data_IF_198588961874
#
_entry.id   IF_198588961874
#
_cell.length_a   1.000
_cell.length_b   1.000
_cell.length_c   1.000
_cell.angle_alpha   90.00
_cell.angle_beta   90.00
_cell.angle_gamma   90.00
#
_symmetry.space_group_name_H-M   'P 1'
#
loop_
_entity.id
_entity.type
_entity.pdbx_description
1 polymer ?
#
# COMPACT_ATOMS: atom_id res chain seq x y z
N UNK A 1 2.93 25.48 33.18
CA UNK A 1 1.95 25.03 32.87
C UNK A 1 2.11 23.82 32.48
N UNK A 2 1.63 22.76 32.18
CA UNK A 2 1.45 21.45 31.80
C UNK A 2 0.57 21.63 30.62
N UNK A 3 0.93 20.93 29.22
CA UNK A 3 0.59 20.64 28.56
C UNK A 3 0.26 19.37 28.16
N UNK A 4 -1.47 19.57 28.34
CA UNK A 4 -2.19 18.20 28.45
C UNK A 4 -2.92 17.41 27.34
N UNK A 5 -2.53 18.21 26.27
CA UNK A 5 -2.10 18.16 24.55
C UNK A 5 -1.45 17.29 24.01
N UNK A 6 -0.52 17.64 24.42
CA UNK A 6 1.15 16.42 24.34
C UNK A 6 0.66 14.72 25.22
N UNK A 7 0.80 14.06 24.27
CA UNK A 7 1.13 12.56 24.28
C UNK A 7 1.65 12.37 25.66
N UNK A 8 0.57 11.66 26.09
CA UNK A 8 1.88 11.16 27.90
C UNK A 8 2.98 9.97 27.70
N UNK A 9 2.93 9.27 26.63
CA UNK A 9 3.54 8.11 25.84
C UNK A 9 3.53 8.16 24.27
N UNK A 10 4.26 7.81 23.42
CA UNK A 10 4.56 7.74 22.18
C UNK A 10 3.77 6.35 21.88
N UNK A 11 2.94 6.51 21.59
CA UNK A 11 2.35 4.79 21.28
C UNK A 11 3.00 4.25 19.88
N UNK A 12 3.70 3.52 20.27
CA UNK A 12 4.35 2.49 19.13
C UNK A 12 3.46 1.42 18.52
N UNK A 13 2.53 1.71 17.44
CA UNK A 13 1.71 0.76 17.16
C UNK A 13 3.04 -0.66 16.36
N UNK A 14 2.22 -1.79 16.09
CA UNK A 14 2.65 -2.91 15.63
C UNK A 14 2.99 -2.28 14.27
N UNK A 15 2.25 -1.52 13.70
CA UNK A 15 2.26 -0.92 12.15
C UNK A 15 2.78 -0.08 11.78
N UNK A 16 3.16 0.73 12.57
CA UNK A 16 4.46 1.87 12.74
C UNK A 16 5.88 1.38 12.83
N UNK A 17 5.80 0.28 13.23
CA UNK A 17 7.90 -0.05 13.67
C UNK A 17 7.76 -1.02 12.59
N UNK A 18 6.87 -1.27 11.71
CA UNK A 18 7.16 -2.15 10.53
C UNK A 18 7.08 -1.21 9.02
N UNK A 19 5.98 0.20 8.99
CA UNK A 19 5.85 1.22 7.75
C UNK A 19 7.44 1.76 8.30
N UNK A 20 8.00 2.41 9.20
CA UNK A 20 9.41 2.73 9.70
C UNK A 20 10.17 1.94 8.58
N UNK A 21 10.19 0.23 8.76
CA UNK A 21 10.72 -0.45 8.33
C UNK A 21 10.67 -0.84 7.02
N UNK A 22 10.09 -0.10 6.01
CA UNK A 22 10.43 0.15 4.72
C UNK A 22 11.30 0.86 3.71
N UNK A 23 12.31 0.65 3.26
CA UNK A 23 12.92 1.35 2.57
C UNK A 23 12.52 2.32 1.96
N UNK A 24 10.91 2.30 0.92
CA UNK A 24 10.50 2.97 0.17
C UNK A 24 10.05 3.82 0.95
N UNK A 25 9.05 3.88 2.18
CA UNK A 25 8.92 5.11 2.94
C UNK A 25 9.88 5.80 3.45
N UNK A 26 11.06 5.16 3.46
CA UNK A 26 12.11 5.97 4.21
C UNK A 26 12.47 6.67 3.79
N UNK A 27 12.72 6.55 1.91
CA UNK A 27 13.24 6.93 0.99
C UNK A 27 12.36 8.24 0.61
N UNK A 28 10.77 8.08 0.75
CA UNK A 28 10.28 8.72 0.49
C UNK A 28 9.96 10.35 1.51
N UNK A 29 10.15 9.26 2.77
CA UNK A 29 10.10 10.91 3.89
C UNK A 29 11.28 11.65 3.89
N UNK A 30 12.40 10.94 3.35
CA UNK A 30 13.82 11.94 3.08
C UNK A 30 13.95 12.52 2.30
N UNK A 31 13.23 11.98 0.79
CA UNK A 31 12.62 13.51 -0.14
C UNK A 31 11.70 14.63 0.37
N UNK A 32 10.82 13.94 0.91
CA UNK A 32 9.96 15.46 1.93
C UNK A 32 10.76 15.98 2.59
N UNK A 33 11.83 15.76 3.42
CA UNK A 33 12.66 16.62 4.42
C UNK A 33 13.20 17.65 3.84
N UNK A 34 13.84 16.89 2.39
CA UNK A 34 14.67 17.40 1.94
C UNK A 34 13.88 18.72 0.60
N UNK A 35 12.49 18.58 0.27
CA UNK A 35 11.75 19.30 -0.10
C UNK A 35 11.59 18.46 -1.85
N UNK A 36 12.69 17.54 -2.26
CA UNK A 36 12.90 17.23 -3.39
C UNK A 36 11.60 16.31 -4.55
N UNK A 37 10.51 16.11 -3.02
CA UNK A 37 9.46 14.96 -3.57
C UNK A 37 8.48 15.41 -4.92
N UNK A 38 8.54 16.57 -5.60
CA UNK A 38 7.51 17.03 -6.65
C UNK A 38 9.02 16.63 -8.08
N UNK A 39 10.25 16.62 -7.76
CA UNK A 39 11.11 16.22 -8.78
C UNK A 39 11.40 15.30 -9.69
N UNK A 40 11.71 15.08 -10.93
CA UNK A 40 11.41 13.89 -11.51
C UNK A 40 12.64 13.02 -11.16
N UNK A 41 13.43 13.57 -10.74
CA UNK A 41 14.47 12.58 -9.82
C UNK A 41 13.75 11.59 -8.72
N UNK A 42 13.21 12.49 -7.49
CA UNK A 42 11.94 11.52 -6.73
C UNK A 42 11.35 10.66 -7.41
N UNK A 43 10.74 11.11 -8.38
CA UNK A 43 9.96 9.96 -9.21
C UNK A 43 10.39 8.90 -9.67
N UNK A 44 12.11 9.04 -10.59
CA UNK A 44 12.75 7.86 -10.68
C UNK A 44 13.46 7.48 -9.40
N UNK A 45 13.36 7.51 -8.61
CA UNK A 45 14.13 6.78 -7.36
C UNK A 45 13.37 6.10 -6.45
N UNK A 46 12.00 6.52 -6.90
CA UNK A 46 10.83 5.77 -6.03
C UNK A 46 10.47 4.68 -6.78
N UNK A 47 10.65 5.12 -8.25
CA UNK A 47 10.03 3.94 -8.90
C UNK A 47 11.23 2.68 -8.98
N UNK A 48 12.75 3.15 -8.49
CA UNK A 48 13.63 1.99 -8.51
C UNK A 48 13.45 1.18 -7.20
N UNK A 49 12.59 1.87 -6.12
CA UNK A 49 12.99 1.10 -5.21
C UNK A 49 11.28 -0.20 -5.45
N UNK A 50 11.83 -1.05 -5.18
CA UNK A 50 10.84 -2.43 -4.98
C UNK A 50 10.11 -1.86 -3.39
N UNK A 51 8.41 -1.99 -3.86
CA UNK A 51 7.54 -2.15 -2.82
C UNK A 51 7.80 -3.39 -2.12
N UNK A 52 7.53 -3.46 -0.86
CA UNK A 52 7.65 -4.31 -0.02
C UNK A 52 6.12 -5.28 -0.51
N UNK A 53 6.80 -6.49 -1.15
CA UNK A 53 5.58 -7.61 -1.36
C UNK A 53 4.29 -7.51 -0.36
N UNK A 54 2.78 -7.51 -1.24
CA UNK A 54 1.24 -7.42 -0.45
C UNK A 54 1.83 -9.08 0.55
N UNK A 55 1.19 -8.62 1.86
CA UNK A 55 1.67 -10.11 2.73
C UNK A 55 0.57 -11.63 2.19
N UNK A 56 1.19 -12.50 2.91
CA UNK A 56 0.57 -13.48 2.25
C UNK A 56 -1.29 -13.52 2.28
N UNK A 57 -1.77 -13.20 3.34
CA UNK A 57 -2.79 -13.18 3.74
C UNK A 57 -3.87 -11.67 3.04
N UNK A 58 -2.85 -10.95 2.49
CA UNK A 58 -3.43 -9.70 2.08
C UNK A 58 -3.79 -10.11 0.55
N UNK A 59 -3.01 -11.26 -0.18
CA UNK A 59 -3.26 -11.43 -1.25
C UNK A 59 -5.06 -12.09 -1.33
N UNK A 60 -5.76 -10.59 -2.58
CA UNK A 60 -6.57 -11.43 -3.00
C UNK A 60 -6.38 -12.38 -3.37
N UNK A 61 -7.37 -13.45 -3.43
CA UNK A 61 -7.23 -14.97 -4.27
C UNK A 61 -7.54 -14.56 -5.58
N UNK A 62 -6.37 -14.26 -6.54
CA UNK A 62 -6.89 -13.63 -8.43
C UNK A 62 -6.80 -15.34 -9.11
N UNK A 63 -7.26 -16.04 -8.27
CA UNK A 63 -8.05 -17.51 -8.89
C UNK A 63 -9.47 -17.27 -9.34
N UNK A 64 -10.03 -15.99 -9.55
CA UNK A 64 -10.94 -15.97 -10.56
C UNK A 64 -11.09 -15.09 -11.37
N UNK A 65 -10.12 -14.57 -11.99
CA UNK A 65 -10.18 -14.26 -13.42
C UNK A 65 -9.75 -15.10 -14.57
N UNK A 66 -10.20 -16.11 -13.94
CA UNK A 66 -9.73 -17.46 -14.95
C UNK A 66 -10.57 -18.81 -15.14
N UNK A 67 -11.72 -18.12 -15.47
CA UNK A 67 -12.82 -18.98 -15.91
C UNK A 67 -13.11 -18.24 -17.65
N UNK A 68 -12.12 -18.25 -18.32
CA UNK A 68 -12.86 -17.98 -19.58
C UNK A 68 -13.96 -18.72 -19.97
N UNK A 69 -15.03 -17.68 -19.41
CA UNK A 69 -16.88 -17.81 -19.54
C UNK A 69 -16.59 -17.52 -21.17
N UNK A 70 -16.95 -18.46 -21.95
CA UNK A 70 -17.43 -17.87 -23.36
C UNK A 70 -18.83 -17.38 -23.27
N UNK A 71 -19.04 -16.28 -23.50
CA UNK A 71 -20.07 -15.35 -22.85
C UNK A 71 -21.20 -15.99 -23.33
N UNK A 72 -21.09 -16.93 -24.42
CA UNK A 72 -22.01 -17.98 -25.30
C UNK A 72 -23.03 -19.09 -24.59
N UNK A 73 -22.52 -19.34 -23.22
CA UNK A 73 -23.14 -20.97 -22.96
C UNK A 73 -24.24 -20.64 -21.58
N UNK A 74 -24.51 -19.55 -21.52
CA UNK A 74 -25.36 -19.07 -20.32
C UNK A 74 -26.96 -18.78 -21.63
N UNK A 75 -27.70 -19.96 -21.10
CA UNK A 75 -29.06 -20.21 -21.67
C UNK A 75 -29.99 -19.31 -20.37
N UNK A 76 -30.87 -18.15 -21.10
CA UNK A 76 -31.14 -17.65 -19.85
C UNK A 76 -31.83 -18.39 -19.05
N UNK A 77 -31.93 -18.44 -17.88
CA UNK A 77 -33.10 -19.08 -17.07
C UNK A 77 -34.91 -18.06 -17.10
N UNK A 78 -35.36 -18.95 -18.61
CA UNK A 78 -37.04 -18.08 -18.39
C UNK A 78 -37.46 -18.35 -16.68
N UNK A 79 -37.70 -17.37 -16.26
CA UNK A 79 -38.89 -17.25 -15.43
C UNK A 79 -40.64 -17.66 -16.07
N UNK A 80 -40.68 -18.68 -15.75
CA UNK A 80 -42.00 -18.79 -15.66
C UNK A 80 -43.17 -18.36 -15.09
#
# INVERSE_FOLDING_TARGET
>A
DINIQQELFPINTFKDRKLCGDIRVRLEQRLRDAGLIQTDYARQALAAVQKAPQRRDTQENKMWTGFAFKTNDIEPYNMS
#
